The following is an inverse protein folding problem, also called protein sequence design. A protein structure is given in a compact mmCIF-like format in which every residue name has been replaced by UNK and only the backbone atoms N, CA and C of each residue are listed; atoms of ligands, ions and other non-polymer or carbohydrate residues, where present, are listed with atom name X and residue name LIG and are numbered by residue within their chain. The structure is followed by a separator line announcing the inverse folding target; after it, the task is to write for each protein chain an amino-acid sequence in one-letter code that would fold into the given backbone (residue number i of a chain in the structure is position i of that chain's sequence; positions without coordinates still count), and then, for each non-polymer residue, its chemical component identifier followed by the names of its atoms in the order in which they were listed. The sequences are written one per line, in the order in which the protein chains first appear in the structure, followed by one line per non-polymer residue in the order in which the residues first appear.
data_IF_924465474171
#
_entry.id   IF_924465474171
#
_cell.length_a   1.000
_cell.length_b   1.000
_cell.length_c   1.000
_cell.angle_alpha   90.00
_cell.angle_beta   90.00
_cell.angle_gamma   90.00
#
_symmetry.space_group_name_H-M   'P 1'
#
loop_
_entity.id
_entity.type
_entity.pdbx_description
1 polymer ?
#
# COMPACT_ATOMS: atom_id res chain seq x y z
N UNK A 1 -15.66 -8.35 15.04
CA UNK A 1 -15.74 -6.86 14.38
C UNK A 1 -15.31 -7.51 13.08
N UNK A 2 -15.12 -7.45 11.84
CA UNK A 2 -14.45 -8.02 10.76
C UNK A 2 -12.64 -7.69 11.13
N UNK A 3 -12.13 -6.45 11.54
CA UNK A 3 -10.59 -6.48 11.84
C UNK A 3 -9.90 -7.41 12.66
N UNK A 4 -10.51 -7.81 13.95
CA UNK A 4 -10.48 -8.56 14.90
C UNK A 4 -9.99 -9.95 14.35
N UNK A 5 -11.74 -10.82 13.64
CA UNK A 5 -11.52 -11.56 12.79
C UNK A 5 -10.35 -12.00 11.46
N UNK A 6 -10.33 -11.01 10.98
CA UNK A 6 -9.71 -11.29 9.59
C UNK A 6 -8.33 -9.71 9.68
N UNK A 7 -7.42 -9.91 10.79
CA UNK A 7 -6.41 -8.57 11.04
C UNK A 7 -5.94 -8.12 9.47
N UNK A 8 -5.60 -9.25 8.37
CA UNK A 8 -5.00 -8.91 7.10
C UNK A 8 -5.73 -7.47 6.05
N UNK A 9 -7.01 -7.79 7.00
CA UNK A 9 -8.22 -6.97 6.14
C UNK A 9 -7.67 -5.21 5.97
N UNK A 10 -6.74 -4.69 7.11
CA UNK A 10 -6.56 -3.73 7.50
C UNK A 10 -5.49 -2.96 6.44
N UNK A 11 -4.57 -3.67 5.75
CA UNK A 11 -3.43 -3.46 4.90
C UNK A 11 -4.49 -3.83 3.59
N UNK A 12 -5.37 -4.25 3.48
CA UNK A 12 -6.38 -3.62 1.90
C UNK A 12 -6.97 -2.86 2.33
N UNK A 13 -7.72 -2.01 3.25
CA UNK A 13 -7.65 -0.88 3.67
C UNK A 13 -7.20 0.66 3.53
N UNK A 14 -6.00 0.30 3.83
CA UNK A 14 -5.01 1.22 3.71
C UNK A 14 -4.54 1.31 2.25
N UNK A 15 -4.04 -0.21 1.50
CA UNK A 15 -3.85 0.22 -0.06
C UNK A 15 -4.56 0.98 -0.84
N UNK A 16 -5.82 0.41 -0.62
CA UNK A 16 -6.73 1.27 -1.36
C UNK A 16 -7.20 2.79 -0.72
N UNK A 17 -6.87 3.12 0.28
CA UNK A 17 -7.15 4.66 0.85
C UNK A 17 -5.78 5.15 0.26
N UNK A 18 -5.04 4.61 0.39
CA UNK A 18 -3.61 5.19 -0.09
C UNK A 18 -3.23 5.27 -1.43
N UNK A 19 -4.10 4.46 -2.58
CA UNK A 19 -4.34 4.92 -3.84
C UNK A 19 -4.93 5.77 -4.40
N UNK A 20 -6.33 5.91 -3.28
CA UNK A 20 -6.81 7.52 -4.05
C UNK A 20 -6.77 8.69 -3.34
N UNK A 21 -5.77 8.71 -2.39
CA UNK A 21 -5.59 9.72 -1.47
C UNK A 21 -4.08 10.43 -1.77
N UNK A 22 -3.47 9.11 -2.95
CA UNK A 22 -1.89 9.73 -3.33
C UNK A 22 -0.89 10.21 -1.85
N UNK A 23 -0.96 9.99 -1.06
CA UNK A 23 -0.30 9.90 0.28
C UNK A 23 -0.44 9.45 1.34
N UNK A 24 0.66 8.95 1.61
CA UNK A 24 1.00 8.04 2.77
C UNK A 24 1.07 8.22 4.47
N UNK A 25 1.79 10.17 4.48
CA UNK A 25 1.35 10.27 5.47
C UNK A 25 -0.19 10.80 5.48
N UNK A 26 -1.02 11.32 4.72
CA UNK A 26 -2.62 11.26 5.12
C UNK A 26 -2.96 10.02 5.16
N UNK A 27 -3.26 8.91 5.20
CA UNK A 27 -4.07 7.54 4.78
C UNK A 27 -3.47 7.47 5.93
N UNK A 28 -1.97 7.48 6.61
CA UNK A 28 -1.51 7.13 8.26
C UNK A 28 -2.46 8.19 8.89
N UNK A 29 -2.35 9.21 8.71
CA UNK A 29 -3.14 10.42 9.65
C UNK A 29 -5.08 9.71 9.84
N UNK A 30 -5.32 9.50 8.64
CA UNK A 30 -7.18 9.58 8.86
C UNK A 30 -7.14 8.23 9.37
N UNK A 31 -6.34 7.16 9.19
CA UNK A 31 -6.92 5.99 9.34
C UNK A 31 -6.75 5.01 10.48
N UNK A 32 -5.47 5.29 10.56
CA UNK A 32 -4.34 4.42 11.75
C UNK A 32 -5.14 4.74 13.32
N UNK A 33 -5.24 6.03 13.37
CA UNK A 33 -5.90 6.40 15.03
C UNK A 33 -7.15 5.69 14.87
N UNK A 34 -8.10 5.75 13.93
CA UNK A 34 -9.65 5.11 14.14
C UNK A 34 -9.53 3.70 14.02
N UNK A 35 -8.15 3.07 13.23
CA UNK A 35 -8.31 1.81 13.66
C UNK A 35 -7.76 0.94 15.30
N UNK A 36 -6.72 2.04 15.37
CA UNK A 36 -6.51 1.85 16.95
C UNK A 36 -7.84 1.45 17.87
N UNK A 37 -8.46 3.06 18.03
CA UNK A 37 -9.62 2.99 18.43
C UNK A 37 -10.83 1.91 18.60
N UNK A 38 -11.10 1.71 17.59
CA UNK A 38 -11.65 0.14 17.15
C UNK A 38 -11.30 -1.20 17.98
N UNK A 39 -9.95 -0.95 18.33
CA UNK A 39 -9.57 -1.87 19.20
C UNK A 39 -8.67 -3.11 17.64
N UNK A 40 -8.22 -2.29 17.08
CA UNK A 40 -7.02 -3.42 16.53
C UNK A 40 -5.84 -3.32 17.26
N UNK A 41 -5.02 -4.55 16.99
CA UNK A 41 -3.53 -4.85 17.94
C UNK A 41 -3.35 -4.07 16.85
N UNK A 42 -1.90 -3.41 18.40
CA UNK A 42 -0.45 -2.60 17.77
C UNK A 42 0.11 -3.44 16.66
N UNK A 43 0.16 -4.67 17.04
CA UNK A 43 1.15 -5.30 15.90
C UNK A 43 0.23 -5.61 14.41
N UNK A 44 -1.28 -5.37 13.92
CA UNK A 44 -1.62 -5.56 13.24
C UNK A 44 -1.67 -4.03 12.41
N UNK A 45 -1.69 -2.94 12.93
CA UNK A 45 -1.24 -1.95 12.51
C UNK A 45 -0.13 -1.71 11.90
N UNK A 46 1.00 -2.08 12.32
CA UNK A 46 2.71 -2.19 12.17
C UNK A 46 2.54 -3.10 10.78
N UNK A 47 2.20 -4.31 11.08
CA UNK A 47 2.55 -5.46 9.94
C UNK A 47 1.85 -4.96 8.94
N UNK A 48 0.37 -4.32 8.75
CA UNK A 48 -0.20 -3.51 7.71
C UNK A 48 0.28 -2.21 7.16
N UNK A 49 1.15 -1.51 7.94
CA UNK A 49 1.76 0.06 7.75
C UNK A 49 2.03 0.09 6.48
N UNK A 50 2.84 -0.78 5.75
CA UNK A 50 3.21 -1.08 4.52
C UNK A 50 2.54 -0.61 2.87
N UNK A 51 1.36 -1.17 3.38
CA UNK A 51 -0.04 -0.92 2.62
C UNK A 51 -0.11 0.97 2.22
N UNK A 52 0.22 1.49 2.84
CA UNK A 52 0.20 2.90 2.98
C UNK A 52 0.89 3.59 1.62
N UNK A 53 1.69 2.76 0.99
CA UNK A 53 2.62 3.32 -0.06
C UNK A 53 2.14 3.04 -1.54
N UNK A 54 0.90 2.69 -1.21
CA UNK A 54 -0.02 1.92 -3.11
C UNK A 54 0.05 3.04 -3.83
N UNK A 55 0.52 4.26 -3.82
CA UNK A 55 0.38 5.43 -4.09
C UNK A 55 0.81 5.26 -6.20
N UNK A 56 1.73 4.23 -6.44
CA UNK A 56 1.75 3.55 -7.87
C UNK A 56 0.99 3.11 -8.37
N UNK A 57 -0.47 3.12 -8.11
CA UNK A 57 -1.80 1.78 -8.18
C UNK A 57 -2.04 2.43 -9.68
N UNK A 58 -2.30 3.81 -9.75
CA UNK A 58 -3.31 4.80 -10.56
C UNK A 58 -1.85 5.71 -11.13
N UNK A 59 -1.95 5.30 -12.27
CA UNK A 59 -0.81 5.87 -12.88
C UNK A 59 -0.93 7.36 -13.33
N UNK A 60 -1.21 8.06 -12.39
CA UNK A 60 -1.38 9.43 -11.95
C UNK A 60 -0.61 10.20 -11.06
N UNK A 61 0.08 9.42 -10.31
CA UNK A 61 1.15 9.95 -9.37
C UNK A 61 2.17 10.69 -10.09
N UNK A 62 2.59 11.81 -9.63
CA UNK A 62 3.33 12.66 -10.17
C UNK A 62 4.62 12.42 -10.74
N UNK A 63 5.57 11.65 -9.54
CA UNK A 63 7.10 10.61 -9.97
C UNK A 63 6.81 9.53 -10.55
N UNK A 64 5.90 8.80 -10.99
CA UNK A 64 5.46 8.03 -11.84
C UNK A 64 5.74 8.05 -13.41
N UNK A 65 5.01 9.79 -13.26
CA UNK A 65 4.52 10.34 -15.08
C UNK A 65 6.15 11.04 -15.44
N UNK A 66 7.00 11.53 -14.04
CA UNK A 66 7.87 11.86 -14.68
C UNK A 66 9.44 11.22 -15.01
N UNK A 67 8.75 9.73 -14.24
CA UNK A 67 9.45 8.35 -14.81
C UNK A 67 9.81 8.30 -16.10
N UNK A 68 8.20 8.26 -16.12
CA UNK A 68 8.06 8.24 -18.19
C UNK A 68 8.29 8.73 -18.88
N UNK A 69 8.09 9.94 -18.51
CA UNK A 69 8.40 11.36 -19.51
C UNK A 69 10.30 11.36 -19.44
N UNK A 70 10.90 10.72 -18.28
CA UNK A 70 12.28 10.66 -18.30
C UNK A 70 12.92 9.39 -18.90
N UNK A 71 11.78 8.03 -19.20
CA UNK A 71 12.59 7.08 -20.52
C UNK A 71 12.57 7.18 -21.68
N UNK A 72 14.34 7.50 -21.64
CA UNK A 72 14.79 7.49 -23.38
C UNK A 72 14.24 6.50 -24.09
N UNK A 73 14.62 5.20 -23.12
CA UNK A 73 14.29 3.78 -23.33
C UNK A 73 13.00 3.22 -24.18
N UNK A 74 12.16 4.02 -23.48
CA UNK A 74 10.75 3.35 -24.40
C UNK A 74 9.98 2.14 -23.26
N UNK A 75 10.87 1.50 -22.05
CA UNK A 75 10.28 0.60 -21.23
C UNK A 75 9.67 0.99 -20.50
N UNK A 76 9.61 2.30 -19.93
CA UNK A 76 8.76 2.88 -19.25
C UNK A 76 7.92 3.74 -19.35
N UNK A 77 6.39 2.60 -19.76
CA UNK A 77 5.04 3.59 -20.30
C UNK A 77 3.87 2.82 -19.84
N UNK A 78 2.76 4.27 -19.86
CA UNK A 78 1.29 3.51 -19.71
C UNK A 78 0.90 2.92 -20.41
N UNK A 79 0.29 1.64 -20.56
CA UNK A 79 -0.28 1.14 -21.39
C UNK A 79 -1.95 1.10 -21.66
N UNK A 80 -2.20 0.87 -22.42
CA UNK A 80 -3.79 1.09 -22.84
C UNK A 80 -4.78 0.54 -21.27
N UNK A 81 -5.06 -0.12 -20.55
CA UNK A 81 -5.39 -0.18 -19.31
C UNK A 81 -4.80 0.64 -17.95
N UNK A 82 -5.64 1.44 -17.20
CA UNK A 82 -5.30 2.05 -15.79
C UNK A 82 -4.53 1.39 -15.10
N UNK A 83 -4.08 -0.23 -15.13
CA UNK A 83 -2.83 -0.72 -14.21
C UNK A 83 -1.91 -1.42 -15.26
N UNK A 84 -1.60 -1.10 -16.42
CA UNK A 84 -1.07 -1.49 -17.33
C UNK A 84 0.04 -0.51 -17.41
N UNK A 85 0.70 -0.69 -16.22
CA UNK A 85 2.30 0.06 -16.23
C UNK A 85 2.86 -1.38 -15.60
N UNK A 86 4.54 -0.34 -16.02
CA UNK A 86 5.49 -1.34 -15.36
C UNK A 86 5.88 -1.41 -13.43
N UNK A 87 5.55 -0.25 -12.85
CA UNK A 87 5.44 -0.36 -11.54
C UNK A 87 4.23 -0.88 -11.05
N UNK A 88 3.26 -1.48 -11.32
CA UNK A 88 2.30 -2.54 -11.09
C UNK A 88 2.47 -3.30 -9.73
N UNK A 89 3.34 -4.71 -10.76
CA UNK A 89 3.93 -5.59 -10.58
C UNK A 89 4.69 -5.68 -9.37
N UNK A 90 5.93 -5.22 -9.32
CA UNK A 90 6.95 -5.10 -8.50
C UNK A 90 6.20 -4.12 -7.27
N UNK A 91 5.32 -3.09 -7.23
CA UNK A 91 5.24 -2.29 -6.09
C UNK A 91 4.13 -3.17 -5.22
N UNK A 92 3.34 -3.81 -5.87
CA UNK A 92 2.08 -4.75 -5.45
C UNK A 92 3.24 -5.81 -4.56
N UNK A 93 3.34 -6.72 -5.46
CA UNK A 93 4.94 -7.79 -4.67
C UNK A 93 5.54 -6.89 -3.49
N UNK A 94 6.05 -6.32 -3.55
CA UNK A 94 6.66 -5.29 -2.68
C UNK A 94 6.03 -5.13 -1.45
N UNK A 95 4.72 -4.14 -1.43
CA UNK A 95 3.47 -4.17 -0.29
C UNK A 95 3.13 -5.51 0.10
N UNK A 96 2.68 -6.47 -0.77
CA UNK A 96 2.17 -7.50 -0.11
C UNK A 96 2.95 -8.32 0.53
N UNK A 97 4.74 -8.34 0.23
CA UNK A 97 5.54 -9.40 0.92
C UNK A 97 6.10 -8.58 1.92
N UNK A 98 6.29 -7.41 2.19
CA UNK A 98 6.49 -6.89 3.68
C UNK A 98 5.24 -6.56 4.75
N UNK A 99 4.23 -6.74 3.72
CA UNK A 99 2.54 -7.04 5.18
C UNK A 99 3.01 -8.73 5.46
N UNK A 100 3.29 -9.05 4.75
CA UNK A 100 2.85 -10.58 4.43
C UNK A 100 4.43 -10.88 5.88
N UNK A 101 5.60 -10.53 5.56
CA UNK A 101 7.03 -10.43 6.59
C UNK A 101 6.14 -9.85 8.09
N UNK A 102 5.51 -8.47 7.86
CA UNK A 102 5.33 -8.12 9.10
C UNK A 102 4.50 -8.90 10.11
N UNK A 103 3.34 -9.48 9.37
CA UNK A 103 2.73 -10.44 10.05
C UNK A 103 3.33 -11.69 10.78
N UNK A 104 4.41 -12.16 9.58
CA UNK A 104 5.02 -13.45 10.07
C UNK A 104 6.18 -13.28 11.29
N UNK A 105 7.01 -12.64 10.85
CA UNK A 105 7.91 -11.85 11.82
C UNK A 105 7.70 -11.22 13.32
N UNK A 106 6.39 -10.52 12.92
CA UNK A 106 5.72 -10.03 13.93
C UNK A 106 5.12 -10.79 15.12
N UNK A 107 4.22 -12.29 14.82
CA UNK A 107 3.62 -12.63 15.36
C UNK A 107 4.99 -14.09 15.78
N UNK A 108 5.85 -14.02 14.93
CA UNK A 108 7.22 -15.23 15.97
C UNK A 108 7.69 -14.08 16.69
N UNK A 109 7.55 -12.93 17.38
CA UNK A 109 8.85 -11.93 17.58
C UNK A 109 8.09 -11.53 18.98
N UNK A 110 6.68 -11.06 18.75
CA UNK A 110 5.95 -10.22 20.02
C UNK A 110 4.65 -11.33 20.47
#
# INVERSE_FOLDING_TARGET
ALLADYPWMLALVLFFASMLLYSQGATTVALMPAALAIGVAPLTAVASFAAVSALFVLPTYPTLLAAVEMDDTGSTRIGKYVFNHPFFVPGVVTIASAVALGFAFGGLLI
#
